data_IF_039846306794
#
_entry.id   IF_039846306794
#
_cell.length_a   1.000
_cell.length_b   1.000
_cell.length_c   1.000
_cell.angle_alpha   90.00
_cell.angle_beta   90.00
_cell.angle_gamma   90.00
#
_symmetry.space_group_name_H-M   'P 1'
#
loop_
_entity.id
_entity.type
_entity.pdbx_description
1 polymer ?
#
# COMPACT_ATOMS: atom_id res chain seq x y z
N UNK A 1 -6.08 11.37 5.79
CA UNK A 1 -5.84 12.08 4.10
C UNK A 1 -6.61 12.02 3.21
N UNK A 2 -6.90 13.42 2.56
CA UNK A 2 -7.85 13.36 1.57
C UNK A 2 -7.89 12.69 0.53
N UNK A 3 -8.76 11.49 -0.50
CA UNK A 3 -8.80 11.00 -1.94
C UNK A 3 -8.07 11.52 -2.86
N UNK A 4 -8.61 13.23 -3.24
CA UNK A 4 -7.37 13.38 -3.86
C UNK A 4 -5.98 13.35 -4.02
N UNK A 5 -5.89 13.52 -2.41
CA UNK A 5 -4.17 13.69 -2.10
C UNK A 5 -3.81 12.44 -2.34
N UNK A 6 -4.63 11.57 -1.99
CA UNK A 6 -4.39 9.86 -2.19
C UNK A 6 -4.07 9.24 -4.03
N UNK A 7 -4.87 9.91 -4.55
CA UNK A 7 -4.46 10.06 -6.20
C UNK A 7 -3.26 10.65 -6.73
N UNK A 8 -3.61 11.43 -6.06
CA UNK A 8 -1.92 12.36 -6.74
C UNK A 8 -1.26 12.06 -6.34
N UNK A 9 -0.95 11.50 -5.67
CA UNK A 9 0.53 10.75 -4.52
C UNK A 9 0.72 9.30 -5.38
N UNK A 10 -0.72 8.52 -5.44
CA UNK A 10 -0.45 7.30 -6.46
C UNK A 10 -0.29 7.42 -8.46
N UNK A 11 -1.01 8.30 -8.61
CA UNK A 11 -0.34 8.87 -9.74
C UNK A 11 1.07 8.93 -10.31
N UNK A 12 1.21 10.14 -8.82
CA UNK A 12 3.24 10.29 -9.28
C UNK A 12 4.28 9.32 -8.95
N UNK A 13 3.34 8.37 -8.26
CA UNK A 13 4.56 7.14 -8.41
C UNK A 13 4.29 5.75 -9.53
N UNK A 14 3.32 5.80 -9.57
CA UNK A 14 3.22 4.96 -11.12
C UNK A 14 3.91 5.54 -12.32
N UNK A 15 3.92 7.21 -12.67
CA UNK A 15 4.64 7.61 -13.37
C UNK A 15 6.28 7.14 -13.45
N UNK A 16 6.59 7.81 -12.09
CA UNK A 16 8.34 7.57 -11.85
C UNK A 16 8.05 5.94 -12.00
N UNK A 17 7.67 5.03 -11.39
CA UNK A 17 7.67 3.27 -11.62
C UNK A 17 7.76 2.57 -12.72
N UNK A 18 6.94 3.28 -13.94
CA UNK A 18 6.88 2.90 -15.11
C UNK A 18 7.99 3.46 -15.96
N UNK A 19 8.22 4.78 -15.49
CA UNK A 19 9.71 5.09 -16.23
C UNK A 19 11.00 4.65 -15.75
N UNK A 20 11.19 4.24 -14.27
CA UNK A 20 12.04 3.33 -13.98
C UNK A 20 12.29 1.65 -14.18
N UNK A 21 10.97 1.29 -15.03
CA UNK A 21 11.11 0.33 -15.44
C UNK A 21 11.45 0.15 -16.91
N UNK A 22 11.17 1.10 -17.75
CA UNK A 22 11.63 1.29 -19.13
C UNK A 22 12.65 1.47 -19.34
N UNK A 23 13.26 2.00 -17.91
CA UNK A 23 14.88 2.18 -18.59
C UNK A 23 15.60 0.71 -18.04
N UNK A 24 15.11 0.33 -16.78
CA UNK A 24 15.69 -0.93 -16.51
C UNK A 24 15.35 -2.13 -17.17
N UNK A 25 14.80 -2.08 -18.42
CA UNK A 25 14.98 -2.93 -19.27
C UNK A 25 15.67 -2.91 -20.30
N UNK A 26 16.14 -1.90 -20.66
CA UNK A 26 17.03 -1.41 -21.60
C UNK A 26 18.48 -1.71 -20.41
N UNK A 27 18.65 -1.77 -19.48
CA UNK A 27 19.78 -2.60 -18.87
C UNK A 27 20.00 -3.45 -18.56
N UNK A 28 21.88 -3.96 -18.60
CA UNK A 28 22.51 -5.51 -18.30
C UNK A 28 21.92 -5.45 -17.25
N UNK A 29 21.36 -5.27 -16.08
CA UNK A 29 21.16 -6.14 -14.77
C UNK A 29 19.16 -6.37 -14.38
N UNK A 30 19.24 -8.05 -14.46
CA UNK A 30 18.18 -8.67 -14.42
C UNK A 30 17.68 -8.14 -13.25
N UNK A 31 18.38 -7.78 -12.21
CA UNK A 31 17.56 -7.91 -10.64
C UNK A 31 17.40 -6.21 -10.95
N UNK A 32 17.75 -5.41 -11.56
CA UNK A 32 17.25 -4.48 -11.31
C UNK A 32 15.88 -4.01 -12.17
N UNK A 33 15.96 -4.58 -13.28
CA UNK A 33 14.60 -4.97 -13.65
C UNK A 33 13.49 -5.42 -13.01
N UNK A 34 13.71 -6.83 -11.88
CA UNK A 34 13.08 -7.01 -11.45
C UNK A 34 12.25 -6.14 -10.21
N UNK A 35 13.24 -5.40 -9.80
CA UNK A 35 12.39 -4.64 -8.42
C UNK A 35 11.70 -3.21 -9.51
N UNK A 36 12.27 -3.03 -10.41
CA UNK A 36 11.20 -2.00 -10.86
C UNK A 36 10.30 -2.46 -11.52
N UNK A 37 10.28 -3.74 -12.09
CA UNK A 37 9.01 -4.46 -11.82
C UNK A 37 7.81 -4.43 -11.08
N UNK A 38 8.56 -5.00 -10.17
CA UNK A 38 7.48 -4.84 -9.04
C UNK A 38 6.96 -3.67 -7.58
N UNK A 39 8.00 -2.69 -8.08
CA UNK A 39 7.20 -1.39 -7.86
C UNK A 39 6.28 -0.72 -8.44
N UNK A 40 6.53 -1.07 -10.28
CA UNK A 40 5.64 -1.04 -11.01
C UNK A 40 4.14 -1.75 -11.11
N UNK A 41 4.46 -2.42 -10.20
CA UNK A 41 3.11 -3.67 -10.49
C UNK A 41 2.56 -3.22 -9.34
N UNK A 42 2.85 -2.91 -8.49
CA UNK A 42 2.41 -2.25 -7.09
C UNK A 42 1.82 -0.67 -7.24
N UNK A 43 2.18 0.03 -7.74
CA UNK A 43 2.14 1.17 -8.13
C UNK A 43 0.60 1.28 -9.47
N UNK A 44 0.52 0.21 -10.32
CA UNK A 44 -0.29 0.08 -10.87
C UNK A 44 -1.47 -0.78 -10.21
N UNK A 45 -1.59 -1.58 -9.06
CA UNK A 45 -2.64 -2.75 -8.35
C UNK A 45 -2.86 -0.82 -6.92
N UNK A 46 -2.13 -0.49 -6.80
CA UNK A 46 -2.77 0.98 -6.10
C UNK A 46 -3.60 1.81 -7.16
N UNK A 47 -2.92 2.11 -8.29
CA UNK A 47 -4.02 3.05 -9.57
C UNK A 47 -5.16 2.17 -9.79
N UNK A 48 -5.72 0.86 -10.16
CA UNK A 48 -6.64 0.17 -9.92
C UNK A 48 -7.60 -0.20 -8.94
N UNK A 49 -7.05 -0.31 -7.77
CA UNK A 49 -7.96 0.06 -6.25
C UNK A 49 -8.59 0.87 -6.52
N UNK A 50 -8.23 2.05 -6.36
CA UNK A 50 -8.67 3.81 -6.12
C UNK A 50 -9.29 4.14 -7.55
N UNK A 51 -9.82 3.13 -8.78
CA UNK A 51 -10.42 3.68 -9.78
C UNK A 51 -11.52 2.60 -9.55
N UNK A 52 -11.23 1.59 -8.78
CA UNK A 52 -12.73 0.72 -8.45
C UNK A 52 -13.40 0.61 -7.05
N UNK A 53 -12.43 1.78 -6.12
CA UNK A 53 -13.47 1.60 -4.89
C UNK A 53 -14.71 3.10 -5.11
N UNK A 54 -15.28 2.45 -4.60
CA UNK A 54 -16.74 3.67 -4.17
C UNK A 54 -16.03 4.76 -2.94
N UNK A 55 -15.46 5.93 -3.30
CA UNK A 55 -15.50 6.73 -2.72
C UNK A 55 -15.79 6.66 -1.10
N UNK A 56 -17.40 6.83 -0.82
CA UNK A 56 -18.00 6.77 0.45
C UNK A 56 -17.88 5.48 1.19
N UNK A 57 -17.65 4.53 0.36
CA UNK A 57 -17.46 3.19 0.70
C UNK A 57 -16.10 3.05 1.77
N UNK A 58 -15.38 3.50 0.58
CA UNK A 58 -14.23 3.49 1.01
C UNK A 58 -13.48 4.23 2.27
N UNK A 59 -14.10 5.54 2.62
CA UNK A 59 -13.32 6.39 3.14
C UNK A 59 -14.42 5.82 4.68
N UNK A 60 -15.21 4.88 4.23
CA UNK A 60 -16.06 4.72 5.41
C UNK A 60 -16.09 2.50 5.96
N UNK A 61 -15.12 2.11 5.12
CA UNK A 61 -14.27 0.90 5.22
C UNK A 61 -13.12 0.60 6.45
N UNK A 62 -14.09 -0.35 7.64
CA UNK A 62 -13.27 -0.75 8.75
C UNK A 62 -12.31 -2.44 8.15
N UNK A 63 -10.99 -1.77 8.29
CA UNK A 63 -10.06 -3.11 7.77
C UNK A 63 -10.07 -4.08 8.67
N UNK A 64 -10.52 -5.39 8.17
CA UNK A 64 -10.55 -6.35 9.61
C UNK A 64 -8.64 -6.84 9.35
N UNK A 65 -9.11 -7.65 10.51
CA UNK A 65 -7.50 -8.95 10.47
C UNK A 65 -7.43 -9.69 9.12
N UNK A 66 -6.45 -9.50 8.18
CA UNK A 66 -6.29 -10.50 7.38
C UNK A 66 -6.62 -9.72 6.15
N UNK A 67 -7.00 -8.73 6.07
CA UNK A 67 -7.41 -7.62 4.89
C UNK A 67 -6.12 -7.38 4.16
N UNK A 68 -6.22 -7.47 2.61
CA UNK A 68 -5.27 -7.22 2.01
C UNK A 68 -4.97 -5.64 1.60
N UNK A 69 -3.77 -5.24 1.81
CA UNK A 69 -3.48 -3.38 1.82
C UNK A 69 -2.43 -3.45 0.87
N UNK A 70 -2.48 -2.00 0.51
CA UNK A 70 -1.15 -1.45 0.14
C UNK A 70 -1.09 -0.22 0.90
N UNK A 71 0.21 -0.37 1.12
CA UNK A 71 0.70 0.90 2.37
C UNK A 71 1.41 2.23 1.29
N UNK A 72 1.17 3.20 1.24
CA UNK A 72 1.56 4.35 0.82
C UNK A 72 2.73 5.14 1.96
N UNK A 73 3.56 4.71 1.93
CA UNK A 73 5.01 5.11 2.99
C UNK A 73 5.16 6.50 2.71
N UNK A 74 4.15 7.61 3.25
CA UNK A 74 3.86 9.23 3.14
C UNK A 74 5.53 9.53 4.23
N UNK A 75 5.69 9.21 4.94
CA UNK A 75 7.26 9.24 6.21
C UNK A 75 8.19 9.39 5.06
N UNK A 76 8.28 8.50 4.02
CA UNK A 76 9.20 8.42 3.47
C UNK A 76 9.27 9.72 2.09
N UNK A 77 8.57 10.21 1.70
CA UNK A 77 8.42 11.63 0.91
C UNK A 77 8.56 12.35 1.65
N UNK A 78 8.35 12.52 3.22
CA UNK A 78 8.52 13.60 4.14
C UNK A 78 9.91 13.83 4.43
N UNK A 79 10.84 12.76 4.14
CA UNK A 79 12.62 13.30 4.04
C UNK A 79 13.02 13.09 2.59
N UNK A 80 11.78 13.69 1.55
CA UNK A 80 12.32 13.60 0.73
C UNK A 80 13.15 12.00 -0.82
N UNK A 81 12.29 11.18 0.15
CA UNK A 81 12.79 9.38 -0.63
C UNK A 81 11.40 9.33 -1.05
N UNK A 82 11.74 8.53 -2.86
CA UNK A 82 10.90 8.28 -3.15
C UNK A 82 9.48 7.31 -2.77
N UNK A 83 8.21 7.91 -2.99
CA UNK A 83 6.98 7.07 -1.98
C UNK A 83 6.49 5.74 -2.27
N UNK A 84 7.34 4.74 -1.73
CA UNK A 84 7.24 3.25 -1.61
C UNK A 84 5.69 2.99 -1.64
N UNK A 85 4.95 2.18 -1.99
CA UNK A 85 4.03 1.47 -2.02
C UNK A 85 4.15 0.02 -1.65
N UNK A 86 4.03 -0.53 -0.48
CA UNK A 86 4.20 -1.47 0.07
C UNK A 86 3.37 -2.36 0.03
N UNK A 87 2.84 -3.82 -0.24
CA UNK A 87 2.73 -4.90 0.11
C UNK A 87 2.12 -5.04 1.53
N UNK A 88 1.11 -4.80 2.10
CA UNK A 88 1.15 -5.35 3.37
C UNK A 88 -0.35 -6.18 3.80
N UNK A 89 -0.50 -6.48 4.92
CA UNK A 89 -1.54 -7.57 5.24
C UNK A 89 -1.85 -7.03 7.02
N UNK A 90 -3.03 -6.29 7.12
CA UNK A 90 -3.70 -6.51 8.17
C UNK A 90 -4.15 -7.50 9.37
N UNK A 91 -3.41 -7.15 10.60
CA UNK A 91 -2.76 -7.96 11.58
C UNK A 91 -4.27 -7.29 12.95
N UNK A 92 -4.44 -6.35 12.87
CA UNK A 92 -4.91 -5.49 14.40
C UNK A 92 -5.72 -4.03 13.81
N UNK A 93 -6.69 -3.70 14.02
CA UNK A 93 -6.90 -2.20 14.66
C UNK A 93 -5.92 -1.73 15.63
N UNK A 94 -5.18 -0.36 15.70
CA UNK A 94 -4.49 -0.31 16.48
C UNK A 94 -5.00 0.99 17.63
N UNK A 95 -5.14 1.27 18.66
CA UNK A 95 -5.07 2.61 19.25
C UNK A 95 -3.53 3.30 19.21
N UNK A 96 -3.69 3.95 18.40
CA UNK A 96 -2.80 5.06 18.71
C UNK A 96 -2.12 5.54 20.30
N UNK A 97 -0.83 5.85 20.24
CA UNK A 97 -0.79 6.00 21.70
C UNK A 97 -1.24 7.55 22.16
N UNK A 98 -1.03 7.83 23.13
CA UNK A 98 -1.49 10.08 23.55
C UNK A 98 -0.81 10.60 23.15
N UNK A 99 -1.16 11.48 21.50
CA UNK A 99 -0.29 12.29 21.24
C UNK A 99 -1.18 13.50 21.34
N UNK A 100 -0.73 13.69 22.68
CA UNK A 100 -1.60 15.06 23.49
C UNK A 100 -3.37 15.21 23.54
N UNK A 101 -3.77 15.07 24.32
CA UNK A 101 -5.08 14.93 25.01
C UNK A 101 -5.54 16.09 24.30
N UNK A 102 -5.62 17.33 23.31
CA UNK A 102 -6.14 18.69 22.84
C UNK A 102 -6.94 17.70 21.98
N UNK A 103 -6.17 17.41 20.38
CA UNK A 103 -7.04 16.67 19.73
C UNK A 103 -7.45 15.29 18.99
N UNK A 104 -9.24 15.09 19.00
CA UNK A 104 -9.27 13.31 18.94
C UNK A 104 -8.79 13.12 17.39
N UNK A 105 -8.60 12.20 17.66
CA UNK A 105 -7.91 11.21 16.78
C UNK A 105 -9.10 10.60 16.39
N UNK A 106 -9.56 11.14 14.84
CA UNK A 106 -10.42 11.12 14.09
C UNK A 106 -10.27 9.72 13.09
N UNK A 107 -9.43 9.49 13.05
CA UNK A 107 -8.88 8.47 12.28
C UNK A 107 -8.47 7.53 12.48
N UNK A 108 -9.28 6.26 12.18
CA UNK A 108 -8.30 4.79 12.87
C UNK A 108 -7.21 4.44 12.27
N UNK A 109 -6.32 3.75 13.38
CA UNK A 109 -4.94 2.98 13.13
C UNK A 109 -4.69 1.66 13.19
N UNK A 110 -3.77 0.81 12.57
CA UNK A 110 -3.86 -0.88 11.83
C UNK A 110 -2.47 -0.79 12.41
N UNK A 111 -1.82 -1.71 12.77
CA UNK A 111 -0.85 -2.66 12.67
C UNK A 111 -1.09 -3.41 11.73
N UNK A 112 -0.22 -3.49 10.56
CA UNK A 112 0.47 -4.19 9.44
C UNK A 112 1.20 -4.65 9.26
N UNK A 113 1.39 -6.04 8.47
CA UNK A 113 2.33 -6.60 8.16
C UNK A 113 3.07 -6.46 6.99
N UNK A 114 4.14 -5.84 6.66
CA UNK A 114 5.14 -5.97 5.73
C UNK A 114 6.04 -6.93 5.38
N UNK A 115 6.24 -7.59 4.12
CA UNK A 115 7.52 -8.54 3.72
C UNK A 115 9.07 -7.39 3.40
N UNK A 116 9.65 -6.86 4.73
CA UNK A 116 10.66 -6.41 4.31
C UNK A 116 11.99 -6.92 3.76
N UNK A 117 11.56 -7.77 2.81
CA UNK A 117 12.22 -8.44 1.81
C UNK A 117 12.79 -10.08 2.40
N UNK A 118 13.39 -11.05 1.81
CA UNK A 118 13.32 -12.48 1.62
C UNK A 118 14.83 -12.87 3.22
N UNK A 119 15.08 -11.59 3.29
CA UNK A 119 15.95 -12.16 4.69
C UNK A 119 15.64 -11.80 5.71
N UNK A 120 14.55 -10.77 5.88
CA UNK A 120 14.44 -10.03 7.22
C UNK A 120 12.87 -10.43 7.70
N UNK A 121 12.04 -11.43 7.38
CA UNK A 121 11.09 -11.96 7.66
C UNK A 121 9.56 -10.84 8.40
N UNK A 122 8.95 -11.15 7.98
CA UNK A 122 7.85 -10.81 8.53
C UNK A 122 8.08 -9.37 9.58
N UNK A 123 7.62 -7.90 9.22
CA UNK A 123 7.90 -6.80 10.06
C UNK A 123 6.22 -6.37 10.37
N UNK A 124 6.40 -6.13 11.80
CA UNK A 124 5.17 -5.42 11.64
C UNK A 124 5.26 -3.78 12.18
N UNK A 125 4.35 -2.81 11.70
CA UNK A 125 4.47 -1.27 11.16
C UNK A 125 2.55 -0.90 11.97
N UNK A 126 2.68 0.06 12.59
CA UNK A 126 1.76 0.91 13.32
C UNK A 126 1.03 1.92 12.11
N UNK A 127 0.51 2.03 11.06
CA UNK A 127 0.11 3.25 10.34
C UNK A 127 -1.12 3.69 9.96
N UNK A 128 -1.58 4.76 9.77
CA UNK A 128 -2.87 5.55 10.03
C UNK A 128 -3.62 4.67 8.62
N UNK A 129 -4.97 4.80 8.64
CA UNK A 129 -5.79 4.52 7.71
C UNK A 129 -5.38 5.54 6.52
N UNK A 130 -5.66 6.29 6.34
CA UNK A 130 -5.24 7.26 5.78
C UNK A 130 -4.10 7.01 4.56
N UNK A 131 -3.15 6.39 5.19
CA UNK A 131 -2.02 5.99 4.49
C UNK A 131 -2.21 4.10 3.71
N UNK A 132 -3.42 3.94 3.82
CA UNK A 132 -3.91 2.35 3.35
C UNK A 132 -4.62 2.67 2.32
N UNK A 133 -4.40 1.70 1.30
CA UNK A 133 -5.20 1.53 0.54
C UNK A 133 -5.74 0.19 0.23
N UNK A 134 -6.82 -0.17 0.77
CA UNK A 134 -7.65 -1.44 0.54
C UNK A 134 -7.34 -2.29 -0.49
N UNK A 135 -7.41 -3.37 -0.95
CA UNK A 135 -7.25 -4.02 -2.10
C UNK A 135 -8.43 -4.89 -2.00
N UNK A 136 -9.34 -4.90 -3.22
CA UNK A 136 -10.19 -5.75 -3.12
C UNK A 136 -10.17 -7.60 -2.76
N UNK A 137 -10.80 -8.15 -1.50
CA UNK A 137 -10.04 -9.26 -1.56
C UNK A 137 -10.40 -10.50 -2.65
N UNK A 138 -8.56 -11.00 -2.44
CA UNK A 138 -8.45 -12.08 -3.73
C UNK A 138 -9.78 -12.51 -3.85
N UNK A 139 -10.51 -12.68 -5.33
CA UNK A 139 -11.83 -13.62 -4.83
C UNK A 139 -11.13 -15.18 -5.10
N UNK A 140 -11.47 -16.01 -3.89
CA UNK A 140 -10.74 -17.33 -3.80
C UNK A 140 -10.78 -17.91 -5.08
N UNK A 141 -9.72 -18.22 -5.91
CA UNK A 141 -9.75 -18.86 -6.34
C UNK A 141 -10.22 -20.37 -6.14
N UNK A 142 -11.78 -20.68 -6.52
CA UNK A 142 -12.67 -21.44 -6.10
C UNK A 142 -11.71 -22.47 -6.62
N UNK A 143 -11.16 -23.57 -5.87
CA UNK A 143 -10.26 -24.70 -6.11
C UNK A 143 -11.12 -25.70 -6.99
N UNK A 144 -10.95 -24.81 -8.61
CA UNK A 144 -11.22 -25.77 -9.89
C UNK A 144 -10.74 -27.34 -9.76
N UNK A 145 -9.83 -27.66 -9.51
CA UNK A 145 -9.25 -29.43 -9.08
C UNK A 145 -10.30 -29.98 -7.97
N UNK A 146 -11.08 -29.83 -8.04
CA UNK A 146 -11.40 -31.19 -7.06
C UNK A 146 -13.12 -31.63 -8.06
N UNK A 147 -12.88 -33.11 -8.14
CA UNK A 147 -13.83 -33.86 -8.92
C UNK A 147 -14.06 -34.58 -10.48
#
# INVERSE_FOLDING_TARGET
MTTATIRHLVATELEAAAAAYRRAVDGPDPAIEAEAGERWNQALAAATALLQADLDAYAARRLAPGDPVLWLHTAAVAVGEPLPILAARVITEAHPGPVDDATPIHEPWYVVEIEDGPWFGPTERTVSAGDLIALPPTPALETRHAG
#
